data_IF_336012215627
#
_entry.id   IF_336012215627
#
_cell.length_a   1.000
_cell.length_b   1.000
_cell.length_c   1.000
_cell.angle_alpha   90.00
_cell.angle_beta   90.00
_cell.angle_gamma   90.00
#
_symmetry.space_group_name_H-M   'P 1'
#
loop_
_entity.id
_entity.type
_entity.pdbx_description
1 polymer ?
#
# COMPACT_ATOMS: atom_id res chain seq x y z
N UNK A 1 -19.56 -25.29 -14.81
CA UNK A 1 -20.05 -23.74 -13.88
C UNK A 1 -18.85 -23.15 -13.67
N UNK A 2 -18.12 -23.58 -13.06
CA UNK A 2 -16.33 -23.02 -12.36
C UNK A 2 -16.04 -22.76 -13.62
N UNK A 3 -15.55 -23.14 -14.50
CA UNK A 3 -15.03 -22.60 -15.15
C UNK A 3 -15.46 -21.41 -16.32
N UNK A 4 -16.79 -21.29 -16.51
CA UNK A 4 -17.18 -20.07 -17.01
C UNK A 4 -17.20 -19.04 -16.08
N UNK A 5 -17.24 -19.06 -14.69
CA UNK A 5 -16.58 -17.86 -13.84
C UNK A 5 -15.42 -17.43 -14.15
N UNK A 6 -14.44 -18.36 -14.24
CA UNK A 6 -13.04 -17.72 -14.36
C UNK A 6 -12.73 -17.37 -16.10
N UNK A 7 -13.84 -18.05 -17.26
CA UNK A 7 -13.32 -17.62 -18.24
C UNK A 7 -13.97 -16.13 -18.77
N UNK A 8 -15.10 -15.68 -18.26
CA UNK A 8 -15.53 -14.38 -18.30
C UNK A 8 -14.92 -13.69 -17.44
N UNK A 9 -14.56 -13.95 -16.37
CA UNK A 9 -13.48 -12.84 -15.53
C UNK A 9 -12.17 -12.35 -16.50
N UNK A 10 -11.57 -13.55 -17.23
CA UNK A 10 -10.53 -13.19 -17.78
C UNK A 10 -10.70 -12.62 -18.85
N UNK A 11 -11.20 -12.87 -19.69
CA UNK A 11 -11.74 -12.59 -20.73
C UNK A 11 -12.47 -10.98 -20.28
N UNK A 12 -12.99 -10.52 -19.66
CA UNK A 12 -13.77 -9.04 -19.04
C UNK A 12 -12.19 -8.25 -19.08
N UNK A 13 -11.14 -9.05 -18.24
CA UNK A 13 -10.07 -8.08 -17.91
C UNK A 13 -8.93 -8.24 -19.17
N UNK A 14 -9.55 -8.87 -20.15
CA UNK A 14 -8.53 -8.98 -21.50
C UNK A 14 -9.02 -8.01 -22.29
N UNK A 15 -10.22 -7.71 -21.92
CA UNK A 15 -10.65 -6.39 -23.13
C UNK A 15 -11.15 -5.28 -22.51
N UNK A 16 -10.21 -5.38 -21.03
CA UNK A 16 -9.90 -3.53 -20.63
C UNK A 16 -11.37 -3.41 -19.44
N UNK A 17 -12.01 -4.37 -19.44
CA UNK A 17 -12.92 -3.98 -18.32
C UNK A 17 -12.70 -3.89 -17.00
N UNK A 18 -12.98 -2.81 -16.13
CA UNK A 18 -12.66 -2.84 -14.79
C UNK A 18 -12.76 -3.85 -14.10
N UNK A 19 -11.64 -4.41 -13.28
CA UNK A 19 -12.14 -5.60 -12.15
C UNK A 19 -12.99 -5.68 -11.38
N UNK A 20 -13.39 -4.50 -10.57
CA UNK A 20 -14.75 -4.44 -10.17
C UNK A 20 -16.33 -5.30 -11.01
N UNK A 21 -15.61 -4.55 -12.43
CA UNK A 21 -17.08 -4.58 -13.48
C UNK A 21 -16.60 -6.20 -13.47
N UNK A 22 -15.65 -6.84 -13.57
CA UNK A 22 -14.81 -8.19 -14.67
C UNK A 22 -15.81 -9.24 -13.31
N UNK A 23 -15.59 -8.74 -11.82
CA UNK A 23 -16.14 -9.66 -10.87
C UNK A 23 -17.52 -10.00 -10.79
N UNK A 24 -18.25 -9.01 -11.08
CA UNK A 24 -19.72 -8.52 -11.34
C UNK A 24 -20.15 -9.40 -12.34
N UNK A 25 -19.52 -9.45 -13.78
CA UNK A 25 -19.85 -10.01 -14.93
C UNK A 25 -19.84 -11.79 -14.72
N UNK A 26 -18.67 -11.89 -14.18
CA UNK A 26 -18.44 -12.99 -13.96
C UNK A 26 -19.19 -14.11 -13.20
N UNK A 27 -19.60 -13.17 -11.82
CA UNK A 27 -20.93 -13.72 -10.96
C UNK A 27 -21.85 -13.84 -11.58
N UNK A 28 -22.60 -12.99 -12.29
CA UNK A 28 -23.66 -12.67 -12.70
C UNK A 28 -23.75 -14.01 -14.12
N UNK A 29 -22.64 -14.30 -14.71
CA UNK A 29 -22.73 -15.09 -15.75
C UNK A 29 -23.06 -16.34 -14.76
N UNK A 30 -21.83 -16.82 -13.96
CA UNK A 30 -21.78 -17.83 -13.51
C UNK A 30 -23.57 -18.40 -12.68
N UNK A 31 -24.34 -17.42 -12.17
CA UNK A 31 -25.38 -17.53 -11.30
C UNK A 31 -26.38 -17.74 -11.93
N UNK A 32 -26.52 -17.10 -13.60
CA UNK A 32 -27.57 -17.82 -14.56
C UNK A 32 -27.43 -19.41 -14.61
N UNK A 33 -26.11 -19.09 -15.40
CA UNK A 33 -25.80 -20.97 -16.17
C UNK A 33 -25.75 -21.80 -14.64
N UNK A 34 -25.57 -21.53 -13.53
CA UNK A 34 -26.09 -22.38 -12.63
C UNK A 34 -27.83 -22.29 -11.78
N UNK A 35 -28.14 -21.59 -12.48
CA UNK A 35 -29.74 -21.60 -11.62
C UNK A 35 -29.58 -20.77 -10.48
N UNK A 36 -29.25 -20.25 -10.14
CA UNK A 36 -29.08 -19.60 -9.11
C UNK A 36 -29.66 -18.25 -8.73
N UNK A 37 -31.19 -17.96 -7.69
CA UNK A 37 -31.55 -16.79 -7.86
C UNK A 37 -30.78 -15.61 -7.61
N UNK A 38 -30.83 -14.60 -8.46
CA UNK A 38 -30.42 -13.22 -8.54
C UNK A 38 -30.67 -12.51 -7.50
N UNK A 39 -31.47 -13.05 -6.29
CA UNK A 39 -31.90 -12.07 -4.68
C UNK A 39 -30.32 -12.68 -4.23
N UNK A 40 -29.75 -13.58 -4.50
CA UNK A 40 -28.58 -13.71 -3.31
C UNK A 40 -27.50 -13.08 -4.08
N UNK A 41 -27.36 -12.22 -5.40
CA UNK A 41 -26.09 -11.52 -5.55
C UNK A 41 -26.53 -10.05 -4.97
N UNK A 42 -28.04 -9.63 -5.18
CA UNK A 42 -27.97 -8.08 -4.30
C UNK A 42 -27.78 -8.50 -3.07
N UNK A 43 -28.31 -9.62 -2.28
CA UNK A 43 -28.15 -10.24 -0.67
C UNK A 43 -26.70 -9.57 -0.26
N UNK A 44 -25.78 -10.62 -1.16
CA UNK A 44 -23.83 -11.15 -0.86
C UNK A 44 -23.45 -9.31 -1.23
N UNK A 45 -23.75 -8.55 -2.59
CA UNK A 45 -23.50 -7.07 -2.72
C UNK A 45 -23.56 -5.97 -1.98
N UNK A 46 -24.16 -6.19 -1.10
CA UNK A 46 -24.96 -5.41 -0.11
C UNK A 46 -24.22 -5.53 1.72
N UNK A 47 -24.47 -6.72 1.51
CA UNK A 47 -23.62 -7.33 2.55
C UNK A 47 -22.17 -7.28 2.69
N UNK A 48 -21.39 -7.28 1.79
CA UNK A 48 -19.97 -6.76 1.32
C UNK A 48 -19.71 -5.57 1.68
N UNK A 49 -20.68 -4.61 1.05
CA UNK A 49 -20.80 -3.11 2.29
C UNK A 49 -20.62 -3.28 3.45
N UNK A 50 -21.74 -3.93 3.79
CA UNK A 50 -22.26 -3.85 5.43
C UNK A 50 -21.38 -4.06 6.12
N UNK A 51 -19.94 -3.57 6.66
CA UNK A 51 -19.06 -3.51 7.54
C UNK A 51 -18.55 -1.87 8.20
N UNK A 52 -18.78 -2.11 9.59
CA UNK A 52 -18.30 -0.77 10.36
C UNK A 52 -16.93 -0.19 9.71
N UNK A 53 -16.08 -1.32 10.06
CA UNK A 53 -15.05 -1.00 9.58
C UNK A 53 -14.10 -0.45 8.37
N UNK A 54 -15.15 -0.47 7.52
CA UNK A 54 -15.18 -0.03 5.72
C UNK A 54 -15.19 1.53 5.95
N UNK A 55 -15.74 1.98 6.88
CA UNK A 55 -16.13 3.43 7.10
C UNK A 55 -14.96 3.78 7.10
N UNK A 56 -13.55 3.44 7.32
CA UNK A 56 -12.58 4.10 8.03
C UNK A 56 -11.68 4.40 6.14
N UNK A 57 -12.13 3.49 5.37
CA UNK A 57 -11.70 3.60 4.14
C UNK A 57 -11.54 5.17 3.54
N UNK A 58 -12.84 5.82 3.58
CA UNK A 58 -12.87 6.98 2.63
C UNK A 58 -12.49 8.13 4.08
N UNK A 59 -12.72 7.61 5.50
CA UNK A 59 -11.78 8.34 6.34
C UNK A 59 -10.55 8.50 6.24
N UNK A 60 -9.89 7.74 6.24
CA UNK A 60 -8.19 7.85 5.99
C UNK A 60 -7.78 8.48 4.87
N UNK A 61 -8.54 7.88 3.39
CA UNK A 61 -8.62 8.52 2.01
C UNK A 61 -8.79 10.20 2.23
N UNK A 62 -9.87 10.69 3.14
CA UNK A 62 -9.98 11.89 2.77
C UNK A 62 -9.00 12.87 3.86
N UNK A 63 -8.62 12.20 4.53
CA UNK A 63 -7.49 12.67 5.85
C UNK A 63 -6.11 13.25 5.05
N UNK A 64 -5.89 11.95 3.92
CA UNK A 64 -5.09 12.16 3.22
C UNK A 64 -4.83 12.79 2.20
N UNK A 65 -6.03 12.82 1.75
CA UNK A 65 -5.94 13.69 0.27
C UNK A 65 -6.28 15.57 1.14
N UNK A 66 -6.83 15.77 2.27
CA UNK A 66 -6.84 16.95 3.13
C UNK A 66 -5.48 17.22 3.35
N UNK A 67 -4.54 16.41 3.65
CA UNK A 67 -3.24 16.90 4.32
C UNK A 67 -2.61 17.34 2.75
N UNK A 68 -2.59 16.39 1.75
CA UNK A 68 -1.49 16.17 0.62
C UNK A 68 -1.46 17.93 -0.39
N UNK A 69 -3.15 17.87 -0.32
CA UNK A 69 -3.81 19.50 -1.20
C UNK A 69 -3.12 20.48 0.44
N UNK A 70 -2.73 20.20 1.23
CA UNK A 70 -2.43 21.52 2.60
C UNK A 70 -1.15 21.61 2.30
N UNK A 71 -0.06 20.74 1.40
CA UNK A 71 0.96 21.03 0.86
C UNK A 71 2.01 20.69 1.79
N UNK A 72 1.69 19.49 2.70
CA UNK A 72 2.41 18.65 3.86
C UNK A 72 3.22 17.80 3.21
N UNK A 73 3.13 17.19 1.93
CA UNK A 73 4.37 16.51 0.90
C UNK A 73 5.52 17.11 0.79
N UNK A 74 5.32 18.62 0.51
CA UNK A 74 6.56 19.57 0.66
C UNK A 74 7.75 19.44 2.23
N UNK A 75 6.27 19.79 3.07
CA UNK A 75 7.15 20.08 4.36
C UNK A 75 7.85 18.94 5.23
N UNK A 76 7.41 17.29 4.71
CA UNK A 76 8.29 16.33 4.98
C UNK A 76 9.14 16.35 4.55
N UNK A 77 9.30 16.71 3.11
CA UNK A 77 10.39 16.27 2.54
C UNK A 77 11.42 17.37 2.93
N UNK A 78 11.53 18.90 3.00
CA UNK A 78 12.11 19.66 3.84
C UNK A 78 12.80 19.40 5.00
N UNK A 79 11.98 18.72 6.19
CA UNK A 79 11.94 18.25 7.38
C UNK A 79 13.21 16.86 7.08
N UNK A 80 12.78 15.92 6.23
CA UNK A 80 13.69 14.85 6.15
C UNK A 80 15.37 15.02 5.01
N UNK A 81 15.14 16.09 4.30
CA UNK A 81 16.45 16.93 3.77
C UNK A 81 16.82 17.47 4.90
N UNK A 82 16.61 18.31 5.99
CA UNK A 82 17.42 19.21 6.80
C UNK A 82 17.57 18.01 7.76
N UNK A 83 17.51 17.05 8.07
CA UNK A 83 17.84 15.50 9.03
C UNK A 83 19.47 15.08 8.10
N UNK A 84 18.84 14.81 7.15
CA UNK A 84 20.44 13.48 6.28
C UNK A 84 20.60 14.44 5.08
N UNK A 85 20.05 15.24 4.32
CA UNK A 85 20.64 16.33 3.30
C UNK A 85 22.36 16.65 3.47
N UNK A 86 22.67 16.28 4.49
CA UNK A 86 24.32 16.52 4.66
C UNK A 86 25.12 14.97 4.05
N UNK A 87 24.40 14.35 4.27
CA UNK A 87 24.82 12.81 3.61
C UNK A 87 25.29 12.79 2.56
N UNK A 88 26.05 12.08 1.77
CA UNK A 88 26.15 11.53 0.49
C UNK A 88 24.97 11.17 0.22
N UNK A 89 24.19 11.76 -0.76
CA UNK A 89 22.38 11.11 -1.52
C UNK A 89 22.01 11.77 -0.84
N UNK A 90 21.83 12.54 -0.06
CA UNK A 90 21.03 13.01 0.94
C UNK A 90 19.15 12.95 0.87
N UNK A 91 19.06 13.49 -0.35
CA UNK A 91 18.35 13.66 -0.56
C UNK A 91 17.17 12.19 -1.49
N UNK A 92 18.01 11.19 -1.72
CA UNK A 92 17.52 9.81 -1.45
C UNK A 92 16.92 9.25 -0.31
N UNK A 93 18.17 9.50 1.13
CA UNK A 93 17.57 9.55 2.15
C UNK A 93 16.40 9.87 2.37
N UNK A 94 16.28 11.36 2.23
CA UNK A 94 15.09 12.47 2.17
C UNK A 94 13.67 11.83 1.97
N UNK A 95 13.67 11.21 0.56
CA UNK A 95 12.88 10.22 -0.28
C UNK A 95 12.39 9.53 0.29
N UNK A 96 13.37 8.42 0.88
CA UNK A 96 12.85 7.33 2.10
C UNK A 96 11.83 7.61 3.43
N UNK A 97 12.56 8.55 3.66
CA UNK A 97 11.93 9.05 5.14
C UNK A 97 10.66 9.73 5.11
N UNK A 98 10.68 10.79 3.91
CA UNK A 98 9.53 11.26 3.88
C UNK A 98 8.03 10.31 3.80
N UNK A 99 8.74 9.11 2.40
CA UNK A 99 7.73 8.31 2.11
C UNK A 99 7.02 7.68 3.36
N UNK A 100 7.94 7.25 4.14
CA UNK A 100 7.92 6.40 5.49
C UNK A 100 6.84 7.31 6.43
N UNK A 101 7.02 8.72 6.97
CA UNK A 101 6.24 9.42 7.46
C UNK A 101 4.73 9.70 6.64
N UNK A 102 4.53 9.78 5.21
CA UNK A 102 3.60 9.92 4.18
C UNK A 102 2.83 8.71 4.18
N UNK A 103 3.29 7.91 4.49
CA UNK A 103 3.10 6.07 4.65
C UNK A 103 1.93 6.26 5.44
N UNK A 104 2.08 6.88 6.94
CA UNK A 104 0.92 6.90 8.03
C UNK A 104 0.05 7.66 8.03
N UNK A 105 0.21 8.84 6.53
CA UNK A 105 -1.38 9.47 6.08
C UNK A 105 -2.10 9.06 5.50
N UNK A 106 -1.56 8.26 3.93
CA UNK A 106 -2.11 7.59 2.76
C UNK A 106 -2.55 6.42 2.65
N UNK A 107 -2.07 5.91 3.31
CA UNK A 107 -1.93 4.14 2.79
C UNK A 107 -2.18 3.31 1.89
N UNK A 108 -1.93 4.26 0.39
CA UNK A 108 -1.63 3.52 -0.55
C UNK A 108 -0.17 3.84 -1.47
N UNK A 109 -0.19 2.96 -2.37
CA UNK A 109 1.26 2.42 -3.17
C UNK A 109 1.22 4.28 -4.57
N UNK A 110 -0.19 3.99 -4.77
CA UNK A 110 0.06 5.19 -6.31
C UNK A 110 -0.31 6.16 -5.56
N UNK A 111 -1.47 6.82 -4.87
CA UNK A 111 -1.35 7.84 -4.42
C UNK A 111 0.12 8.95 -3.54
N UNK A 112 1.14 7.55 -2.91
CA UNK A 112 2.66 7.93 -2.62
C UNK A 112 2.79 8.26 -3.71
N UNK A 113 3.11 7.61 -4.53
CA UNK A 113 4.00 7.78 -6.09
C UNK A 113 3.85 9.26 -6.83
N UNK A 114 2.71 9.26 -7.06
CA UNK A 114 1.65 10.68 -7.64
C UNK A 114 2.11 11.62 -6.46
N UNK A 115 1.65 11.76 -5.22
CA UNK A 115 2.04 12.81 -4.14
C UNK A 115 3.23 13.65 -4.54
N UNK A 116 4.20 12.38 -3.88
CA UNK A 116 5.30 12.26 -3.15
C UNK A 116 6.28 12.55 -4.67
N UNK A 117 6.25 11.46 -5.28
CA UNK A 117 7.11 11.96 -6.61
C UNK A 117 7.01 12.93 -7.57
N UNK A 118 5.50 13.99 -7.39
CA UNK A 118 5.72 15.25 -8.30
C UNK A 118 6.48 16.57 -7.62
N UNK A 119 6.74 15.96 -6.12
CA UNK A 119 7.94 16.81 -5.80
C UNK A 119 9.22 16.27 -5.65
N UNK A 120 9.14 15.15 -5.46
CA UNK A 120 11.10 14.44 -4.82
C UNK A 120 11.66 14.21 -6.55
N UNK A 121 10.74 13.74 -7.63
CA UNK A 121 11.41 13.32 -8.68
C UNK A 121 12.63 15.24 -8.97
N UNK A 122 11.48 16.28 -9.39
CA UNK A 122 11.82 17.02 -10.03
C UNK A 122 13.21 17.83 -8.87
N UNK A 123 12.77 18.05 -7.82
CA UNK A 123 13.78 18.41 -6.89
C UNK A 123 15.21 17.17 -6.71
N UNK A 124 15.47 15.94 -6.81
CA UNK A 124 16.71 15.45 -6.99
C UNK A 124 17.10 15.49 -8.36
N UNK A 125 16.34 15.53 -9.43
CA UNK A 125 17.05 15.97 -10.58
C UNK A 125 17.57 17.28 -10.81
N UNK A 126 16.89 18.54 -10.42
CA UNK A 126 17.65 19.30 -10.08
C UNK A 126 18.98 19.58 -9.54
N UNK A 127 18.81 18.78 -8.20
CA UNK A 127 20.16 18.39 -7.89
C UNK A 127 20.98 17.73 -8.37
N UNK A 128 21.11 17.09 -9.47
CA UNK A 128 21.97 15.95 -10.37
C UNK A 128 21.99 14.84 -10.25
N UNK A 129 20.72 14.58 -9.41
CA UNK A 129 20.52 13.08 -9.78
C UNK A 129 20.08 12.74 -10.85
N UNK A 130 20.60 11.24 -11.22
CA UNK A 130 19.92 10.64 -12.45
C UNK A 130 18.53 10.29 -12.35
N UNK A 131 17.49 10.81 -13.58
CA UNK A 131 16.36 10.46 -13.40
C UNK A 131 15.77 8.90 -13.11
N UNK A 132 16.21 8.07 -13.78
CA UNK A 132 16.40 6.96 -13.59
C UNK A 132 16.13 6.55 -12.39
N UNK A 133 16.89 7.25 -11.38
CA UNK A 133 17.52 6.51 -10.25
C UNK A 133 16.58 6.89 -9.01
N UNK A 134 15.85 8.66 -9.31
CA UNK A 134 15.07 9.34 -8.80
C UNK A 134 13.54 9.05 -8.97
N UNK A 135 13.34 8.44 -9.92
CA UNK A 135 12.13 7.36 -10.55
C UNK A 135 12.30 6.00 -9.91
N UNK A 136 13.32 5.43 -9.74
CA UNK A 136 13.31 4.22 -9.15
C UNK A 136 13.25 4.57 -7.77
N UNK A 137 13.96 5.35 -6.50
CA UNK A 137 13.66 5.13 -5.27
C UNK A 137 12.22 5.76 -5.24
N UNK A 138 11.69 6.33 -5.57
CA UNK A 138 10.05 7.31 -4.94
C UNK A 138 9.12 6.26 -5.67
N UNK A 139 9.40 5.35 -6.93
CA UNK A 139 8.72 4.31 -6.68
C UNK A 139 8.69 3.12 -5.96
N UNK A 140 10.05 2.72 -5.28
CA UNK A 140 10.68 1.47 -4.60
C UNK A 140 10.16 2.08 -3.03
N UNK A 141 9.87 3.15 -2.66
CA UNK A 141 10.01 4.62 -1.22
C UNK A 141 8.20 3.89 -1.48
N UNK A 142 6.97 4.49 -2.27
CA UNK A 142 5.81 4.65 -2.46
C UNK A 142 5.16 3.29 -1.91
N UNK A 143 6.24 2.14 -2.15
CA UNK A 143 5.27 1.02 -1.23
C UNK A 143 5.27 0.80 0.20
N UNK A 144 6.30 1.65 1.09
CA UNK A 144 5.77 2.01 2.66
C UNK A 144 4.22 2.25 3.09
N UNK A 145 3.60 2.95 1.69
CA UNK A 145 2.50 3.65 1.91
C UNK A 145 1.23 2.56 2.68
N UNK A 146 0.87 1.66 1.42
CA UNK A 146 0.23 0.62 2.54
C UNK A 146 0.55 -0.69 3.20
N UNK A 147 2.01 -0.43 3.40
CA UNK A 147 3.01 -1.07 4.48
C UNK A 147 2.80 -0.78 6.00
N UNK A 148 2.85 0.62 6.46
CA UNK A 148 2.80 1.16 7.24
C UNK A 148 1.77 1.85 7.62
N UNK A 149 1.34 1.71 8.88
CA UNK A 149 -0.59 2.13 9.13
C UNK A 149 -0.46 3.74 8.63
N UNK A 150 -1.66 3.82 8.41
CA UNK A 150 -2.92 3.30 8.51
C UNK A 150 -2.81 2.70 6.96
N UNK A 151 -3.08 1.68 6.59
CA UNK A 151 -2.94 0.62 5.03
C UNK A 151 -4.60 0.28 4.91
N UNK A 152 -4.69 0.67 3.75
CA UNK A 152 -6.20 0.49 2.94
C UNK A 152 -5.85 -1.11 2.76
N UNK A 153 -4.93 -1.70 2.07
CA UNK A 153 -5.08 -3.01 1.89
C UNK A 153 -4.96 -4.22 3.07
N UNK A 154 -3.92 -3.81 4.19
CA UNK A 154 -4.68 -4.05 5.66
C UNK A 154 -5.79 -4.53 6.10
N UNK A 155 -6.64 -2.84 6.01
CA UNK A 155 -8.26 -2.98 6.38
C UNK A 155 -8.96 -3.78 5.53
N UNK A 156 -8.61 -4.11 4.11
CA UNK A 156 -9.16 -4.96 3.48
C UNK A 156 -9.39 -6.40 3.55
N UNK A 157 -7.73 -6.76 4.14
CA UNK A 157 -7.35 -8.31 4.53
C UNK A 157 -8.00 -8.46 5.35
N UNK A 158 -7.99 -7.76 6.59
CA UNK A 158 -8.93 -7.96 8.01
C UNK A 158 -10.17 -8.26 7.74
N UNK A 159 -10.95 -7.08 7.21
CA UNK A 159 -12.29 -6.92 7.18
C UNK A 159 -12.43 -8.44 6.20
N UNK A 160 -11.95 -8.60 5.20
CA UNK A 160 -12.58 -10.13 4.40
C UNK A 160 -12.41 -11.36 5.08
N UNK A 161 -11.69 -11.58 6.14
CA UNK A 161 -11.56 -12.59 7.09
C UNK A 161 -11.45 -12.44 8.37
N UNK A 162 -12.30 -11.56 8.86
CA UNK A 162 -12.71 -11.53 10.41
C UNK A 162 -11.27 -11.13 11.27
N UNK A 163 -10.39 -11.12 10.63
CA UNK A 163 -8.97 -10.84 11.67
C UNK A 163 -8.94 -9.16 12.08
N UNK A 164 -8.47 -8.86 13.16
CA UNK A 164 -8.23 -7.59 13.93
C UNK A 164 -7.15 -6.78 13.03
N UNK A 165 -7.88 -5.26 12.37
CA UNK A 165 -7.21 -4.08 11.91
C UNK A 165 -6.42 -3.82 12.62
N UNK A 166 -6.70 -3.08 13.95
CA UNK A 166 -5.38 -2.87 15.21
C UNK A 166 -4.22 -3.99 14.52
N UNK A 167 -4.58 -5.36 15.23
CA UNK A 167 -3.32 -6.55 15.03
C UNK A 167 -2.66 -6.25 13.61
N UNK A 168 -3.27 -6.27 12.68
CA UNK A 168 -2.83 -6.38 11.06
C UNK A 168 -1.95 -5.15 11.20
N UNK A 169 -2.02 -3.61 11.53
CA UNK A 169 -1.43 -2.47 11.85
C UNK A 169 -0.25 -2.37 12.13
N UNK A 170 -0.16 -3.10 13.75
CA UNK A 170 0.83 -3.29 14.48
C UNK A 170 2.04 -4.31 13.94
N UNK A 171 1.23 -5.42 13.57
CA UNK A 171 2.50 -6.55 12.93
C UNK A 171 3.34 -5.69 11.29
N UNK A 172 2.59 -4.83 10.76
CA UNK A 172 2.93 -4.04 9.55
C UNK A 172 4.20 -2.98 9.83
N UNK A 173 4.53 -2.41 11.06
CA UNK A 173 5.29 -1.41 11.76
C UNK A 173 6.36 -1.66 11.06
N UNK A 174 6.91 -3.25 11.82
CA UNK A 174 8.11 -3.27 11.84
C UNK A 174 9.12 -3.92 10.02
N UNK A 175 7.63 -4.64 9.56
CA UNK A 175 8.31 -5.14 8.02
C UNK A 175 8.41 -3.82 7.61
N UNK A 176 7.74 -2.95 8.00
CA UNK A 176 7.66 -1.30 7.01
C UNK A 176 8.98 -0.17 7.32
N UNK A 177 9.31 -0.54 8.72
CA UNK A 177 10.48 0.07 9.19
C UNK A 177 11.77 -0.82 8.19
N UNK A 178 11.82 -2.15 8.65
CA UNK A 178 12.94 -2.63 7.65
C UNK A 178 13.21 -2.39 6.26
N UNK A 179 11.96 -2.24 5.52
CA UNK A 179 12.16 -2.09 4.30
C UNK A 179 12.35 -0.54 3.85
N UNK A 180 11.84 0.43 4.71
CA UNK A 180 12.64 1.64 4.80
C UNK A 180 14.41 1.71 5.32
N UNK A 181 14.79 0.88 6.55
CA UNK A 181 16.26 0.90 6.80
C UNK A 181 16.74 0.17 5.52
N UNK A 182 16.30 -0.74 4.95
CA UNK A 182 17.02 -1.74 3.92
C UNK A 182 17.22 -0.62 2.66
N UNK A 183 15.88 0.35 2.22
CA UNK A 183 16.26 1.11 0.95
C UNK A 183 17.15 1.98 0.98
N UNK A 184 17.56 2.84 2.40
CA UNK A 184 18.29 3.58 3.46
C UNK A 184 19.65 3.43 3.01
N UNK A 185 19.92 1.94 3.19
CA UNK A 185 21.13 1.34 3.41
C UNK A 185 21.64 0.88 1.49
N UNK A 186 20.41 0.70 0.68
CA UNK A 186 20.77 0.56 -0.72
C UNK A 186 20.87 1.94 -1.21
N UNK A 187 20.39 3.24 -0.98
CA UNK A 187 20.79 4.16 -1.00
C UNK A 187 22.27 4.52 -0.63
N UNK A 188 22.62 4.35 0.19
CA UNK A 188 24.31 4.47 0.40
C UNK A 188 25.23 4.30 -0.09
N UNK A 189 25.12 2.77 -0.47
CA UNK A 189 26.00 2.04 -1.28
C UNK A 189 25.86 2.67 -2.76
N UNK A 190 24.91 2.98 -3.56
CA UNK A 190 24.38 3.87 -4.96
C UNK A 190 24.64 4.90 -5.03
N UNK A 191 25.00 5.51 -3.50
CA UNK A 191 25.41 7.19 -3.36
C UNK A 191 26.11 7.63 -3.85
N UNK A 192 27.39 6.40 -2.87
CA UNK A 192 28.82 6.37 -2.92
C UNK A 192 29.46 6.34 -3.87
N UNK A 193 28.76 5.28 -5.00
CA UNK A 193 29.11 4.79 -6.19
C UNK A 193 29.00 5.89 -7.33
N UNK A 194 27.84 6.43 -6.99
CA UNK A 194 27.91 6.92 -8.03
C UNK A 194 28.10 8.67 -7.75
N UNK A 195 28.66 8.82 -6.94
CA UNK A 195 29.28 10.45 -6.44
C UNK A 195 27.93 11.05 -6.23
N UNK A 196 26.69 10.85 -5.65
CA UNK A 196 25.92 11.58 -6.08
C UNK A 196 26.25 12.93 -4.85
N UNK A 197 25.80 14.16 -5.20
CA UNK A 197 25.75 15.46 -4.57
C UNK A 197 25.81 15.58 -2.95
N UNK A 198 26.20 16.42 -2.07
CA UNK A 198 26.14 15.79 -0.30
C UNK A 198 25.90 18.02 -0.31
N UNK A 199 25.36 18.02 0.67
CA UNK A 199 25.32 19.42 1.08
C UNK A 199 26.79 19.47 1.83
N UNK A 200 27.31 20.68 1.37
CA UNK A 200 28.74 20.45 1.92
C UNK A 200 29.17 20.45 3.84
N UNK A 201 27.76 21.25 4.28
CA UNK A 201 27.23 21.58 5.52
C UNK A 201 25.92 21.15 5.87
N UNK A 202 26.30 20.41 6.90
CA UNK A 202 24.77 20.12 7.93
C UNK A 202 24.01 20.97 8.18
N UNK A 203 22.65 21.09 7.93
CA UNK A 203 21.57 22.34 8.39
C UNK A 203 21.94 22.55 9.97
N UNK A 204 21.60 24.06 9.66
CA UNK A 204 21.64 24.86 10.94
C UNK A 204 20.76 24.01 12.08
N UNK A 205 20.73 24.34 13.41
CA UNK A 205 19.87 24.31 14.29
C UNK A 205 18.77 24.64 14.24
N UNK A 206 18.82 25.97 13.71
CA UNK A 206 17.47 27.02 13.54
C UNK A 206 16.65 25.93 11.94
N UNK A 207 17.40 25.86 11.03
CA UNK A 207 17.07 25.16 10.08
C UNK A 207 15.81 23.87 10.18
N UNK A 208 16.48 23.18 10.95
CA UNK A 208 16.30 21.78 11.24
C UNK A 208 14.87 22.20 12.34
N UNK A 209 15.21 23.18 13.32
CA UNK A 209 13.96 23.75 14.20
C UNK A 209 12.89 24.20 13.32
N UNK A 210 13.25 24.73 12.39
CA UNK A 210 11.89 25.88 11.42
C UNK A 210 11.20 24.43 10.79
N UNK A 211 12.07 23.54 10.07
CA UNK A 211 11.78 22.62 9.19
C UNK A 211 10.35 21.43 10.50
N UNK A 212 11.16 21.24 11.02
CA UNK A 212 10.33 20.45 12.39
C UNK A 212 9.18 21.27 12.81
N UNK A 213 9.07 22.65 12.90
CA UNK A 213 7.86 22.73 13.28
C UNK A 213 6.59 22.94 12.30
N UNK A 214 7.25 23.27 11.09
CA UNK A 214 6.16 22.70 9.89
C UNK A 214 6.04 22.09 9.55
N UNK A 215 6.78 20.65 9.40
CA UNK A 215 6.74 19.06 9.65
C UNK A 215 5.38 18.64 10.83
N UNK A 216 5.45 19.18 12.12
CA UNK A 216 5.03 18.26 13.46
C UNK A 216 3.40 18.19 13.19
N UNK A 217 3.25 19.31 12.28
CA UNK A 217 1.63 18.71 12.47
C UNK A 217 1.41 17.59 11.65
N UNK A 218 1.89 17.24 10.58
CA UNK A 218 2.10 15.85 9.61
C UNK A 218 2.58 14.94 10.64
N UNK A 219 3.58 15.03 11.68
CA UNK A 219 4.00 13.71 12.31
C UNK A 219 2.93 13.77 13.78
N UNK A 220 1.77 14.75 14.09
CA UNK A 220 0.83 14.71 15.48
C UNK A 220 0.08 13.87 14.52
N UNK A 221 -0.66 13.66 13.40
CA UNK A 221 -1.12 12.85 12.43
C UNK A 221 -0.74 11.51 12.55
N UNK A 222 0.30 11.13 12.46
CA UNK A 222 0.53 9.78 12.25
C UNK A 222 0.58 9.51 14.19
N UNK A 223 1.26 10.26 14.83
CA UNK A 223 0.90 9.70 16.46
C UNK A 223 -0.31 9.48 16.84
N UNK A 224 -1.36 10.50 16.08
CA UNK A 224 -2.81 10.14 16.97
C UNK A 224 -3.56 8.62 16.21
N UNK A 225 -2.43 8.24 15.02
CA UNK A 225 -3.46 7.02 14.45
C UNK A 225 -2.16 6.24 15.47
N UNK A 226 -1.12 5.83 15.39
CA UNK A 226 -0.28 4.82 16.05
C UNK A 226 -0.56 4.92 17.35
N UNK A 227 -1.51 5.96 18.14
CA UNK A 227 -0.84 5.89 19.30
C UNK A 227 -2.34 4.90 20.01
N UNK A 228 -3.51 6.04 19.38
CA UNK A 228 -4.49 5.88 19.51
C UNK A 228 -5.32 4.56 19.46
N UNK A 229 -5.05 3.81 18.33
CA UNK A 229 -4.97 2.78 17.73
C UNK A 229 -4.24 1.52 19.17
N UNK A 230 -3.13 1.91 19.02
CA UNK A 230 -2.03 0.86 19.80
C UNK A 230 -2.23 1.25 21.73
N UNK A 231 -2.59 2.30 21.83
CA UNK A 231 -3.69 2.39 23.12
C UNK A 231 -5.01 2.12 23.58
N UNK A 232 -5.73 1.49 22.26
CA UNK A 232 -6.97 0.85 22.16
C UNK A 232 -7.94 2.07 22.73
N UNK A 233 -7.40 3.29 22.68
CA UNK A 233 -8.63 4.85 22.88
C UNK A 233 -9.62 5.02 21.81
N UNK A 234 -9.50 4.55 20.64
CA UNK A 234 -10.09 4.41 19.49
C UNK A 234 -9.97 3.54 18.66
N UNK A 235 -10.79 2.70 18.00
CA UNK A 235 -11.07 1.93 16.88
C UNK A 235 -10.91 2.60 15.37
N UNK A 236 -10.24 2.11 14.58
CA UNK A 236 -9.44 2.53 13.15
C UNK A 236 -10.55 3.25 12.38
N UNK A 237 -11.34 3.36 12.52
CA UNK A 237 -13.05 3.78 12.19
C UNK A 237 -12.78 5.21 12.69
N UNK A 238 -13.05 5.49 14.37
CA UNK A 238 -12.90 6.48 14.83
C UNK A 238 -11.82 7.48 14.72
N UNK A 239 -10.40 6.47 14.28
CA UNK A 239 -9.33 7.34 14.15
C UNK A 239 -9.18 8.01 12.84
N UNK A 240 -10.10 7.42 11.44
CA UNK A 240 -10.20 7.83 10.25
C UNK A 240 -10.84 9.14 10.57
N UNK A 241 -12.21 9.20 11.39
CA UNK A 241 -12.77 10.40 11.78
C UNK A 241 -12.12 11.84 12.29
N UNK A 242 -10.94 11.33 13.28
CA UNK A 242 -10.78 11.92 13.64
C UNK A 242 -9.09 13.00 13.42
N UNK A 243 -8.65 12.15 12.12
CA UNK A 243 -7.86 12.43 11.31
C UNK A 243 -8.49 13.23 10.08
N UNK A 244 -9.67 13.13 9.58
CA UNK A 244 -10.72 14.40 8.73
C UNK A 244 -10.47 15.81 9.47
N UNK A 245 -11.19 15.16 10.92
CA UNK A 245 -11.11 16.37 11.71
C UNK A 245 -9.90 17.30 11.92
N UNK A 246 -8.60 16.38 12.28
CA UNK A 246 -7.09 17.26 12.53
C UNK A 246 -6.88 17.91 10.81
N UNK A 247 -7.08 16.87 9.74
CA UNK A 247 -6.37 17.22 8.67
C UNK A 247 -7.20 18.54 8.32
N UNK A 248 -8.13 18.85 8.32
CA UNK A 248 -9.57 19.98 8.34
C UNK A 248 -8.82 21.69 8.91
N UNK A 249 -8.32 21.11 10.18
CA UNK A 249 -7.65 22.21 11.07
C UNK A 249 -6.77 22.32 10.67
N UNK A 250 -5.62 21.67 10.05
CA UNK A 250 -4.33 21.64 9.88
C UNK A 250 -4.11 22.63 8.42
N UNK A 251 -5.12 21.91 7.24
CA UNK A 251 -5.04 22.23 6.38
C UNK A 251 -5.49 23.97 6.06
N UNK A 252 -6.58 23.80 6.26
CA UNK A 252 -7.73 24.95 6.28
C UNK A 252 -6.68 26.60 7.30
N UNK A 253 -7.08 26.24 8.64
CA UNK A 253 -6.18 27.45 9.73
C UNK A 253 -4.79 27.40 9.75
N UNK A 254 -4.05 26.15 9.87
CA UNK A 254 -2.65 26.23 10.27
C UNK A 254 -1.91 26.69 9.04
N UNK A 255 -2.33 25.96 7.62
CA UNK A 255 -1.24 26.09 6.19
C UNK A 255 -1.82 26.80 5.79
N UNK A 256 -3.37 27.34 5.66
CA UNK A 256 -3.89 28.11 4.79
C UNK A 256 -4.45 28.03 3.27
N UNK A 257 -3.84 26.26 2.81
CA UNK A 257 -3.88 26.42 1.35
C UNK A 257 -5.26 26.32 1.22
N UNK A 258 -5.94 25.51 2.04
CA UNK A 258 -7.42 24.90 0.86
C UNK A 258 -8.31 26.02 1.88
N UNK A 259 -8.82 26.36 0.25
CA UNK A 259 -10.28 27.26 -0.23
C UNK A 259 -10.83 26.41 -0.39
N UNK A 260 -12.23 26.98 -0.73
CA UNK A 260 -13.87 26.04 -1.10
C UNK A 260 -13.33 25.08 -2.60
N UNK A 261 -12.47 25.38 -3.26
CA UNK A 261 -11.97 24.97 -4.67
C UNK A 261 -11.29 24.07 -4.14
N UNK A 262 -10.29 24.26 -3.39
CA UNK A 262 -9.23 22.78 -3.08
C UNK A 262 -10.26 21.66 -2.55
N UNK A 263 -10.94 22.52 -1.30
CA UNK A 263 -12.01 21.19 -0.77
C UNK A 263 -12.72 20.75 -1.31
N UNK A 264 -13.46 20.83 -2.33
CA UNK A 264 -14.13 20.65 -3.19
C UNK A 264 -13.57 19.36 -4.29
N UNK A 265 -12.60 19.35 -4.42
CA UNK A 265 -11.47 18.89 -5.32
C UNK A 265 -11.08 18.12 -4.31
N UNK A 266 -10.57 18.07 -3.16
CA UNK A 266 -10.32 16.93 -2.39
C UNK A 266 -11.74 16.03 -2.21
N UNK A 267 -12.77 16.97 -1.97
CA UNK A 267 -13.71 15.85 -1.46
C UNK A 267 -14.14 14.88 -3.02
N UNK A 268 -14.24 15.30 -4.19
CA UNK A 268 -14.73 14.71 -5.39
C UNK A 268 -13.50 13.95 -5.74
N UNK A 269 -12.17 14.02 -5.35
CA UNK A 269 -11.10 12.66 -5.16
C UNK A 269 -11.40 11.67 -4.12
N UNK A 270 -11.62 11.82 -2.98
CA UNK A 270 -12.25 11.40 -1.98
C UNK A 270 -13.22 10.02 -2.58
N UNK A 271 -14.69 10.86 -2.95
CA UNK A 271 -15.59 10.20 -3.23
C UNK A 271 -15.14 8.98 -4.80
N UNK A 272 -14.52 9.76 -5.36
CA UNK A 272 -13.98 8.89 -6.65
C UNK A 272 -13.27 7.58 -5.99
N UNK A 273 -12.31 7.84 -5.61
CA UNK A 273 -11.39 6.54 -4.82
C UNK A 273 -12.13 5.61 -3.75
N UNK A 274 -12.43 6.68 -2.79
CA UNK A 274 -13.80 5.57 -2.27
C UNK A 274 -14.65 5.10 -2.51
N UNK A 275 -15.66 5.25 -3.60
CA UNK A 275 -16.76 5.03 -4.41
C UNK A 275 -15.73 3.66 -4.99
N UNK A 276 -14.54 3.68 -6.15
CA UNK A 276 -14.22 2.37 -6.95
C UNK A 276 -13.74 1.00 -5.85
N UNK A 277 -13.62 1.72 -4.82
CA UNK A 277 -12.74 0.86 -3.83
C UNK A 277 -14.38 0.10 -3.29
N UNK A 278 -14.89 0.68 -2.71
CA UNK A 278 -16.43 0.01 -2.35
C UNK A 278 -17.45 -1.36 -3.47
N UNK A 279 -17.19 -0.28 -4.80
CA UNK A 279 -17.56 -1.40 -5.77
C UNK A 279 -16.84 -2.33 -5.80
N UNK A 280 -15.52 -2.59 -6.04
CA UNK A 280 -14.69 -3.55 -6.00
C UNK A 280 -15.05 -4.82 -4.37
N UNK A 281 -15.30 -4.16 -3.23
CA UNK A 281 -15.82 -4.50 -2.25
C UNK A 281 -17.01 -5.53 -2.72
N UNK A 282 -17.96 -4.81 -2.84
CA UNK A 282 -19.22 -5.40 -3.20
C UNK A 282 -19.54 -6.17 -4.25
N UNK A 283 -18.93 -6.55 -5.32
CA UNK A 283 -18.69 -7.26 -6.41
C UNK A 283 -17.59 -8.59 -5.63
N UNK A 284 -16.63 -7.93 -5.50
CA UNK A 284 -15.52 -9.07 -4.81
C UNK A 284 -16.00 -10.03 -4.01
N UNK A 285 -17.19 -9.65 -2.96
CA UNK A 285 -18.33 -10.23 -2.09
C UNK A 285 -18.90 -11.26 -2.58
N UNK A 286 -19.46 -11.25 -3.66
CA UNK A 286 -20.12 -12.19 -4.20
C UNK A 286 -19.44 -12.95 -5.36
N UNK A 287 -18.28 -13.02 -5.74
CA UNK A 287 -17.84 -13.62 -6.60
C UNK A 287 -17.28 -14.63 -5.33
N UNK A 288 -16.67 -14.49 -3.72
CA UNK A 288 -15.84 -14.99 -2.76
C UNK A 288 -17.27 -16.14 -2.11
N UNK A 289 -18.34 -15.34 -2.44
CA UNK A 289 -19.46 -16.31 -2.21
C UNK A 289 -19.76 -17.33 -2.80
N UNK A 290 -19.50 -17.00 -4.26
CA UNK A 290 -19.12 -18.73 -5.25
C UNK A 290 -18.44 -19.32 -5.16
N UNK A 291 -17.01 -18.84 -5.24
CA UNK A 291 -16.02 -19.83 -4.85
C UNK A 291 -15.99 -20.67 -3.27
N UNK A 292 -16.67 -19.75 -2.40
CA UNK A 292 -16.92 -21.26 -0.91
C UNK A 292 -17.94 -21.73 -1.56
N UNK A 293 -19.00 -21.50 -1.85
CA UNK A 293 -19.83 -22.30 -2.87
C UNK A 293 -19.77 -23.73 -3.40
N UNK A 294 -18.82 -23.56 -4.64
CA UNK A 294 -17.81 -24.49 -5.46
C UNK A 294 -17.10 -25.42 -3.98
N UNK A 295 -16.08 -25.13 -3.15
CA UNK A 295 -15.30 -25.21 -2.62
C UNK A 295 -14.08 -25.41 -3.22
N UNK A 296 -13.57 -24.33 -3.52
CA UNK A 296 -12.46 -23.58 -4.62
C UNK A 296 -11.76 -23.35 -3.41
N UNK A 297 -11.65 -22.70 -2.64
CA UNK A 297 -10.48 -22.85 -1.51
C UNK A 297 -10.15 -24.03 -1.11
N UNK A 298 -10.45 -25.17 -0.37
CA UNK A 298 -10.68 -26.25 0.04
C UNK A 298 -9.54 -27.10 -1.18
N UNK A 299 -10.40 -27.16 -2.20
CA UNK A 299 -9.51 -27.94 -3.76
C UNK A 299 -8.23 -27.49 -3.27
N UNK A 300 -8.02 -26.23 -3.84
CA UNK A 300 -6.46 -25.21 -3.67
C UNK A 300 -5.76 -25.48 -2.78
N UNK A 301 -6.18 -25.25 -1.28
CA UNK A 301 -5.56 -25.97 -0.50
C UNK A 301 -5.19 -27.88 -0.46
N UNK A 302 -6.10 -28.28 -0.60
CA UNK A 302 -5.72 -29.90 -0.82
C UNK A 302 -4.85 -30.03 -1.87
N UNK A 303 -5.39 -29.75 -3.06
CA UNK A 303 -4.08 -29.52 -4.52
C UNK A 303 -2.74 -29.09 -3.80
N UNK A 304 -2.49 -27.73 -3.08
CA UNK A 304 -1.41 -27.47 -2.56
C UNK A 304 -0.56 -28.52 -1.53
N UNK A 305 -1.12 -28.90 -0.77
CA UNK A 305 -0.98 -30.37 0.25
C UNK A 305 -0.73 -30.94 0.21
N UNK A 306 -1.29 -31.76 -1.36
CA UNK A 306 -0.96 -32.77 -2.02
C UNK A 306 0.68 -33.17 -2.83
N UNK A 307 0.81 -31.79 -3.07
CA UNK A 307 2.49 -31.19 -3.33
C UNK A 307 3.32 -31.22 -2.47
N UNK A 308 2.92 -30.43 -1.08
CA UNK A 308 4.11 -30.62 0.07
C UNK A 308 3.18 -30.37 1.18
N UNK A 309 4.00 -30.96 1.86
CA UNK A 309 3.38 -30.73 3.75
C UNK A 309 4.13 -29.65 4.50
N UNK A 310 5.33 -29.29 3.37
CA UNK A 310 6.39 -28.42 4.03
C UNK A 310 6.33 -26.96 3.89
N UNK A 311 5.74 -26.17 5.22
CA UNK A 311 5.40 -24.92 5.60
C UNK A 311 6.13 -24.05 4.84
N UNK A 312 7.51 -24.13 4.80
CA UNK A 312 8.53 -23.11 4.47
C UNK A 312 8.47 -23.33 3.01
N UNK A 313 8.37 -24.69 2.43
CA UNK A 313 7.53 -24.28 0.95
C UNK A 313 6.39 -23.74 0.43
N UNK A 314 5.53 -24.38 0.78
CA UNK A 314 4.36 -23.70 0.87
C UNK A 314 4.39 -22.32 0.48
N UNK A 315 4.84 -21.26 1.72
CA UNK A 315 5.13 -19.91 1.82
C UNK A 315 5.92 -19.79 0.66
N UNK A 316 6.84 -20.26 -0.01
CA UNK A 316 7.86 -19.47 -1.06
C UNK A 316 6.59 -19.96 -2.56
N UNK A 317 6.43 -21.00 -2.45
CA UNK A 317 5.04 -20.97 -3.82
C UNK A 317 4.01 -19.65 -3.64
N UNK A 318 3.62 -19.67 -2.35
CA UNK A 318 2.77 -18.53 -2.33
C UNK A 318 3.21 -17.04 -2.76
N UNK A 319 4.50 -16.58 -1.97
CA UNK A 319 5.35 -15.65 -2.59
C UNK A 319 5.72 -15.34 -4.31
N UNK A 320 6.01 -16.88 -4.49
CA UNK A 320 6.06 -16.67 -5.92
C UNK A 320 5.38 -16.08 -6.86
N UNK A 321 3.81 -16.99 -6.38
CA UNK A 321 2.69 -17.13 -7.09
C UNK A 321 1.86 -14.77 -6.89
N UNK A 322 1.89 -14.87 -5.60
CA UNK A 322 1.25 -13.36 -5.25
C UNK A 322 2.16 -12.85 -5.79
N UNK A 323 4.03 -12.56 -5.97
CA UNK A 323 4.71 -11.30 -6.88
C UNK A 323 4.19 -11.50 -8.02
N UNK A 324 4.22 -12.35 -8.66
CA UNK A 324 3.58 -12.79 -10.02
C UNK A 324 2.30 -12.19 -10.35
N UNK A 325 0.97 -12.18 -9.42
CA UNK A 325 0.27 -11.83 -9.77
C UNK A 325 -0.06 -10.12 -9.43
N UNK A 326 0.96 -9.88 -8.49
CA UNK A 326 0.93 -7.99 -7.99
C UNK A 326 1.50 -7.63 -9.36
N UNK A 327 2.42 -7.90 -10.43
CA UNK A 327 3.15 -7.11 -11.30
C UNK A 327 1.87 -7.23 -12.01
N UNK A 328 0.71 -7.69 -12.24
CA UNK A 328 -0.33 -7.14 -13.22
C UNK A 328 -2.07 -6.90 -12.66
N UNK A 329 -2.22 -6.60 -11.35
CA UNK A 329 -3.04 -6.35 -10.99
C UNK A 329 -2.84 -5.57 -9.93
N UNK A 330 -4.23 -4.93 -9.51
CA UNK A 330 -3.91 -3.94 -7.96
C UNK A 330 -3.99 -4.65 -6.90
N UNK A 331 -3.36 -4.36 -5.37
CA UNK A 331 -3.57 -4.65 -4.98
C UNK A 331 -4.48 -4.96 -4.21
N UNK A 332 -5.69 -3.85 -3.68
CA UNK A 332 -6.60 -4.37 -3.16
C UNK A 332 -7.97 -5.34 -4.22
N UNK A 333 -8.11 -5.46 -5.42
CA UNK A 333 -8.20 -6.56 -5.91
C UNK A 333 -7.92 -7.82 -5.79
N UNK A 334 -6.46 -8.00 -6.02
CA UNK A 334 -5.69 -9.28 -5.67
C UNK A 334 -6.44 -9.96 -3.95
N UNK A 335 -6.15 -8.87 -3.10
CA UNK A 335 -6.24 -9.22 -1.85
C UNK A 335 -7.61 -9.79 -1.74
N UNK A 336 -8.46 -8.93 -2.22
CA UNK A 336 -9.75 -9.61 -2.11
C UNK A 336 -10.20 -10.90 -3.15
N UNK A 337 -9.77 -11.04 -3.99
CA UNK A 337 -10.23 -12.12 -4.53
C UNK A 337 -9.10 -13.57 -3.86
N UNK A 338 -8.07 -13.60 -3.65
CA UNK A 338 -6.92 -14.36 -3.51
C UNK A 338 -7.37 -14.62 -1.80
N UNK A 339 -6.66 -13.87 -1.02
CA UNK A 339 -6.31 -13.46 0.34
C UNK A 339 -7.07 -14.25 1.17
N UNK A 340 -8.78 -14.39 0.95
CA UNK A 340 -9.62 -15.58 2.14
C UNK A 340 -9.17 -17.34 1.83
N UNK A 341 -9.16 -17.47 0.40
CA UNK A 341 -8.31 -18.71 -0.60
C UNK A 341 -7.10 -19.21 0.21
N UNK A 342 -6.32 -18.24 0.20
CA UNK A 342 -4.59 -18.45 0.48
C UNK A 342 -4.44 -18.44 1.73
N UNK A 343 -5.28 -18.16 2.68
CA UNK A 343 -5.32 -18.03 3.94
C UNK A 343 -5.51 -19.11 4.71
N UNK A 344 -6.47 -20.10 3.86
CA UNK A 344 -6.79 -21.33 4.21
C UNK A 344 -5.77 -22.50 3.82
N UNK A 345 -5.12 -22.20 3.18
CA UNK A 345 -3.82 -22.84 2.60
C UNK A 345 -3.12 -22.57 3.83
N UNK A 346 -2.40 -21.20 3.78
CA UNK A 346 -1.49 -21.04 4.99
C UNK A 346 -2.00 -21.37 6.51
N UNK A 347 -3.19 -21.42 7.16
CA UNK A 347 -3.48 -21.74 8.36
C UNK A 347 -3.52 -23.45 8.38
N UNK A 348 -3.84 -24.16 7.23
CA UNK A 348 -3.50 -25.46 7.34
C UNK A 348 -2.09 -25.92 7.75
N UNK A 349 -1.50 -25.24 7.61
CA UNK A 349 0.27 -25.13 7.81
C UNK A 349 0.80 -24.70 8.60
N UNK A 350 -0.06 -24.26 9.53
CA UNK A 350 -0.15 -23.57 10.72
C UNK A 350 0.90 -22.37 10.78
N UNK A 351 0.58 -21.58 9.59
CA UNK A 351 1.05 -20.22 9.37
C UNK A 351 -0.13 -19.62 10.28
N UNK A 352 0.64 -17.81 11.47
CA UNK A 352 -0.49 -17.49 11.77
C UNK A 352 -0.82 -16.30 11.12
N UNK A 353 -2.54 -16.66 10.95
CA UNK A 353 -3.31 -15.50 9.77
C UNK A 353 -2.59 -13.89 9.76
N UNK A 354 -2.46 -13.55 10.98
CA UNK A 354 -1.72 -12.10 11.03
C UNK A 354 -0.55 -11.86 10.09
N UNK A 355 0.31 -12.79 10.54
CA UNK A 355 1.32 -13.04 9.37
C UNK A 355 1.27 -12.99 8.29
N UNK A 356 0.40 -14.24 7.99
CA UNK A 356 0.12 -14.13 6.40
C UNK A 356 -0.59 -13.14 5.77
N UNK A 357 -1.27 -12.23 6.83
CA UNK A 357 -1.84 -11.36 5.98
C UNK A 357 -1.03 -10.02 5.80
N UNK A 358 -0.06 -9.99 6.45
CA UNK A 358 1.17 -8.54 5.92
C UNK A 358 1.96 -9.26 4.98
N UNK A 359 2.35 -10.78 4.76
CA UNK A 359 3.02 -11.59 3.40
C UNK A 359 2.11 -10.95 1.96
N UNK A 360 0.94 -11.60 2.34
CA UNK A 360 0.29 -11.14 1.56
C UNK A 360 0.19 -9.61 1.07
N UNK A 361 -0.17 -8.96 1.52
CA UNK A 361 -0.06 -7.32 1.36
C UNK A 361 1.49 -6.87 0.91
N UNK A 362 2.64 -7.11 1.67
CA UNK A 362 3.50 -6.93 0.91
C UNK A 362 3.83 -7.33 -0.15
N UNK A 363 4.16 -8.80 -0.77
CA UNK A 363 3.91 -9.25 -1.53
C UNK A 363 3.05 -8.43 -3.15
N UNK A 364 1.82 -8.08 -2.77
CA UNK A 364 1.02 -8.00 -3.85
C UNK A 364 1.49 -6.34 -4.09
N UNK A 365 2.11 -5.43 -2.97
CA UNK A 365 3.14 -3.91 -2.94
C UNK A 365 4.03 -3.90 -3.50
N UNK A 366 4.90 -5.08 -3.73
CA UNK A 366 5.75 -5.21 -4.14
C UNK A 366 6.17 -5.49 -5.77
N UNK A 367 4.88 -5.88 -6.37
CA UNK A 367 4.81 -6.46 -7.07
C UNK A 367 3.74 -5.54 -8.23
N UNK A 368 3.62 -4.14 -7.42
CA UNK A 368 3.15 -2.93 -8.15
C UNK A 368 4.66 -2.21 -8.60
N UNK A 369 5.78 -2.18 -7.96
CA UNK A 369 6.60 -1.98 -8.42
C UNK A 369 7.51 -2.65 -9.52
N UNK A 370 7.17 -4.24 -9.69
CA UNK A 370 7.77 -5.07 -9.84
C UNK A 370 7.48 -4.58 -11.97
N UNK A 371 8.95 -5.14 -12.92
CA UNK A 371 7.81 -5.33 -14.46
C UNK A 371 7.20 -6.97 -14.54
N UNK A 372 6.44 -6.89 -15.10
CA UNK A 372 6.49 -6.44 -16.74
C UNK A 372 5.39 -5.11 -16.21
N UNK A 373 4.35 -5.15 -15.56
CA UNK A 373 3.46 -3.60 -15.36
C UNK A 373 4.01 -2.59 -14.37
N UNK A 374 4.24 -3.11 -13.27
CA UNK A 374 4.57 -2.07 -12.55
C UNK A 374 3.88 -0.82 -11.92
N UNK A 375 2.61 -0.69 -11.58
CA UNK A 375 2.10 0.46 -11.70
C UNK A 375 2.40 1.83 -11.25
N UNK A 376 3.48 1.42 -9.67
CA UNK A 376 4.32 2.64 -9.34
C UNK A 376 5.09 3.30 -9.65
N UNK A 377 5.71 1.91 -10.76
CA UNK A 377 7.14 2.73 -11.39
C UNK A 377 6.81 3.29 -12.77
N UNK A 378 5.93 2.93 -13.11
CA UNK A 378 5.10 3.52 -14.48
C UNK A 378 4.50 5.10 -13.91
N UNK A 379 3.77 5.14 -12.96
CA UNK A 379 3.32 6.78 -12.77
C UNK A 379 4.67 7.50 -12.16
N UNK A 380 5.67 6.61 -12.02
CA UNK A 380 6.81 7.51 -11.32
C UNK A 380 7.64 8.11 -12.27
N UNK A 381 8.04 6.75 -13.69
CA UNK A 381 8.30 6.84 -15.12
C UNK A 381 7.79 8.10 -15.83
N UNK A 382 6.58 8.17 -15.77
CA UNK A 382 5.67 9.56 -16.68
C UNK A 382 5.81 10.78 -16.17
N UNK A 383 6.32 11.08 -14.65
CA UNK A 383 6.39 12.00 -13.75
C UNK A 383 8.15 12.21 -14.35
N UNK A 384 8.88 11.39 -14.02
CA UNK A 384 10.61 11.76 -14.77
C UNK A 384 10.61 11.95 -16.02
N UNK A 385 10.06 11.32 -17.27
CA UNK A 385 9.99 11.82 -18.47
C UNK A 385 10.16 13.25 -18.81
N UNK A 386 9.39 13.88 -17.77
CA UNK A 386 9.16 15.44 -17.82
C UNK A 386 10.45 16.12 -17.95
N UNK A 387 11.30 15.83 -16.53
CA UNK A 387 12.77 16.11 -15.86
C UNK A 387 13.72 15.78 -17.18
N UNK A 388 13.33 14.87 -18.07
CA UNK A 388 14.99 14.37 -18.80
C UNK A 388 14.41 12.96 -19.49
N UNK A 389 15.65 12.52 -20.09
CA UNK A 389 15.16 11.06 -20.76
C UNK A 389 15.17 10.03 -19.82
N UNK A 390 14.16 9.55 -19.93
CA UNK A 390 13.95 8.19 -19.10
C UNK A 390 13.39 7.39 -19.76
N UNK A 391 13.48 6.27 -20.09
CA UNK A 391 12.59 5.12 -20.30
C UNK A 391 12.22 4.55 -19.59
N UNK A 392 11.11 3.52 -19.50
CA UNK A 392 10.06 2.11 -18.54
C UNK A 392 11.74 1.41 -18.33
N UNK A 393 12.34 1.25 -19.16
CA UNK A 393 13.52 0.04 -19.13
C UNK A 393 14.61 0.65 -18.26
N UNK A 394 15.22 2.37 -18.01
CA UNK A 394 16.24 2.65 -17.46
C UNK A 394 15.09 2.59 -15.92
N UNK A 395 14.71 2.97 -16.22
CA UNK A 395 13.88 2.74 -14.64
C UNK A 395 13.59 1.46 -13.83
N UNK A 396 13.69 0.41 -14.68
CA UNK A 396 13.77 -0.70 -14.16
C UNK A 396 15.13 -1.23 -13.84
N UNK A 397 15.86 -0.63 -14.63
CA UNK A 397 17.45 -1.35 -14.28
C UNK A 397 17.56 -0.53 -12.68
N UNK A 398 17.57 0.73 -12.90
CA UNK A 398 17.75 1.39 -11.86
C UNK A 398 16.87 1.20 -10.33
N UNK A 399 15.94 0.38 -10.40
CA UNK A 399 15.08 -0.21 -9.73
C UNK A 399 15.54 -1.52 -8.82
N UNK A 400 16.40 -2.50 -9.84
CA UNK A 400 16.77 -4.18 -9.66
C UNK A 400 17.30 -3.96 -8.08
N UNK A 401 18.38 -3.21 -7.55
CA UNK A 401 19.39 -2.76 -6.28
C UNK A 401 18.24 -3.02 -5.17
N UNK A 402 17.35 -1.70 -5.33
CA UNK A 402 16.26 -1.64 -4.27
C UNK A 402 14.96 -2.34 -4.13
N UNK A 403 14.71 -3.22 -5.29
CA UNK A 403 13.60 -4.73 -5.24
C UNK A 403 14.18 -5.89 -4.51
N UNK A 404 15.85 -6.14 -4.64
CA UNK A 404 16.32 -7.21 -4.49
C UNK A 404 16.50 -6.88 -3.10
N UNK A 405 16.51 -5.89 -1.91
CA UNK A 405 16.46 -5.53 -0.95
C UNK A 405 15.20 -5.56 -0.20
N UNK A 406 14.18 -4.93 -1.13
CA UNK A 406 12.81 -4.93 -0.98
C UNK A 406 12.16 -6.82 -0.71
N UNK A 407 12.61 -7.34 -1.35
CA UNK A 407 12.65 -9.05 -1.62
C UNK A 407 13.21 -9.45 -0.62
N UNK A 408 14.19 -9.39 -0.05
CA UNK A 408 15.01 -9.82 1.08
C UNK A 408 14.45 -9.41 2.39
N UNK A 409 13.41 -8.26 2.42
CA UNK A 409 12.88 -7.99 3.80
C UNK A 409 11.61 -9.08 3.52
N UNK A 410 10.90 -9.15 2.53
CA UNK A 410 9.96 -9.64 2.00
C UNK A 410 10.26 -10.87 2.28
N UNK A 411 11.20 -12.02 2.37
CA UNK A 411 11.48 -13.17 3.04
C UNK A 411 12.07 -13.18 4.78
N UNK A 412 12.82 -12.29 4.55
CA UNK A 412 13.00 -12.57 6.32
C UNK A 412 11.73 -12.46 6.84
N UNK A 413 10.52 -11.32 6.79
CA UNK A 413 9.47 -11.53 7.32
C UNK A 413 8.56 -12.83 7.34
N UNK A 414 8.68 -13.04 5.68
CA UNK A 414 8.20 -14.60 5.62
C UNK A 414 8.46 -15.62 6.77
N UNK A 415 9.56 -15.82 6.98
CA UNK A 415 9.87 -16.70 7.52
C UNK A 415 10.53 -16.45 9.00
N UNK A 416 10.22 -15.27 9.67
CA UNK A 416 10.35 -15.10 10.65
C UNK A 416 9.45 -14.50 11.38
N UNK A 417 8.63 -15.12 12.01
CA UNK A 417 6.91 -14.69 12.86
C UNK A 417 6.96 -13.74 13.73
N UNK A 418 8.39 -13.32 14.22
CA UNK A 418 8.69 -12.65 15.09
C UNK A 418 8.97 -10.84 14.86
N UNK A 419 9.19 -11.02 13.62
CA UNK A 419 9.16 -9.08 13.22
C UNK A 419 7.37 -8.93 12.82
N UNK A 420 6.43 -10.30 13.17
CA UNK A 420 5.22 -9.44 12.78
C UNK A 420 4.39 -9.56 13.99
N UNK A 421 3.63 -11.06 14.26
CA UNK A 421 2.99 -11.81 15.02
C UNK A 421 3.51 -11.42 16.62
N UNK A 422 5.14 -11.30 16.58
CA UNK A 422 5.69 -10.75 18.06
C UNK A 422 5.41 -9.55 18.45
N UNK A 423 5.64 -8.31 17.28
CA UNK A 423 5.61 -7.37 17.45
C UNK A 423 3.74 -7.41 18.03
N UNK A 424 3.10 -7.38 17.08
CA UNK A 424 1.77 -7.37 17.23
C UNK A 424 1.29 -7.72 18.81
N UNK A 425 1.43 -8.90 19.26
CA UNK A 425 1.64 -9.63 20.11
C UNK A 425 2.15 -8.43 21.55
N UNK A 426 3.12 -8.39 21.59
CA UNK A 426 3.99 -7.44 22.53
C UNK A 426 3.13 -5.41 22.71
N UNK A 427 2.82 -5.53 21.73
CA UNK A 427 2.24 -4.16 21.74
C UNK A 427 0.79 -3.93 21.82
N UNK A 428 0.07 -5.64 21.89
CA UNK A 428 -1.57 -5.18 22.09
C UNK A 428 -1.93 -6.61 23.12
N UNK A 429 -0.95 -6.88 23.69
CA UNK A 429 -1.36 -7.88 24.43
C UNK A 429 -1.91 -9.48 23.89
#
# INVERSE_FOLDING_TARGET
MVAVLFIVFVVALAIGVPVAFSLGLASVAYMLGSHIQMINFAQYFFKGLDSFTLLCIPGFTFAGNLMNQGGISEKLLDFADALVGHITGGLAYANVLASMVFAGISGTALSDTVALGGVEIPMMVNQGYDVPFSVAITAASSCLGPIIPPSVPMIMAATMTGLSVSKMFMAGIVPGLLLGLGMCGTCYVLSVKRHYPKRDKAASWSHIWHATKEAIWALIMVAIILFGIMGGIVTPTEASIICVVYGLLVSVFIYRKMGPKEMYACLKDTVSSASAIMALVAFANVFAFILTKEHIPSMIADAMLRLTTNKYLILLLINIFLIFVGMFMETIAAILILFPTLLAVATAVGVDPIQFGIIVVMNLVLGLCTPPVGVCLFAATNIGSRYGKCTLSDSVIALLPLLAVNFGVLFLVTYVPALTVGVANLLMG
#
